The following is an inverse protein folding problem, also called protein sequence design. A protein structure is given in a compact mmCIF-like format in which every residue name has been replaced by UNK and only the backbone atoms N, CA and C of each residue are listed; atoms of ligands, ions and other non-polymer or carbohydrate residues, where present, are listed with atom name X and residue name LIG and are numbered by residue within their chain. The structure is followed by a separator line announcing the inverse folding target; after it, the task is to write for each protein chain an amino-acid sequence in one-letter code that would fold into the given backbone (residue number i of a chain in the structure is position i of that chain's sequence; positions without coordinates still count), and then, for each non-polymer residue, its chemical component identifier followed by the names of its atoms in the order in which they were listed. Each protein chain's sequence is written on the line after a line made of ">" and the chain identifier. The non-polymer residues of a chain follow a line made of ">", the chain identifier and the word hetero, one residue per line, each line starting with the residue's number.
data_IF_528495685770
#
_entry.id   IF_528495685770
#
_cell.length_a   1.000
_cell.length_b   1.000
_cell.length_c   1.000
_cell.angle_alpha   90.00
_cell.angle_beta   90.00
_cell.angle_gamma   90.00
#
_symmetry.space_group_name_H-M   'P 1'
#
loop_
_entity.id
_entity.type
_entity.pdbx_description
1 polymer ?
#
# COMPACT_ATOMS: atom_id res chain seq x y z
N UNK A 1 13.14 4.11 -7.28
CA UNK A 1 13.96 3.03 -6.52
C UNK A 1 13.24 2.70 -5.27
N UNK A 2 12.95 1.34 -4.97
CA UNK A 2 12.57 0.58 -4.05
C UNK A 2 13.19 1.07 -2.69
N UNK A 3 12.48 1.48 -1.52
CA UNK A 3 13.25 1.65 -0.24
C UNK A 3 14.22 0.17 0.07
N UNK A 4 13.43 -0.69 -0.10
CA UNK A 4 13.90 -2.34 0.49
C UNK A 4 14.79 -2.81 -0.49
N UNK A 5 15.73 -2.34 -1.54
CA UNK A 5 16.63 -2.35 -2.34
C UNK A 5 18.31 -2.75 -1.54
N UNK A 6 18.13 -1.39 -0.60
CA UNK A 6 19.31 -1.29 0.14
C UNK A 6 18.88 -1.67 1.82
N UNK A 7 18.41 -1.84 1.78
CA UNK A 7 17.67 -2.03 3.79
C UNK A 7 17.04 -3.21 3.86
N UNK A 8 17.80 -4.22 4.53
CA UNK A 8 16.62 -5.21 5.14
C UNK A 8 16.14 -5.22 6.52
N UNK A 9 16.23 -3.66 7.57
CA UNK A 9 15.27 -3.18 8.16
C UNK A 9 14.91 -1.92 8.03
N UNK A 10 13.59 -2.35 7.74
CA UNK A 10 12.65 -1.15 7.22
C UNK A 10 12.21 -0.33 8.24
N UNK A 11 12.38 -0.32 9.50
CA UNK A 11 11.96 -0.08 10.45
C UNK A 11 13.10 1.51 10.98
N UNK A 12 14.71 0.98 10.56
CA UNK A 12 15.21 2.04 10.38
C UNK A 12 15.92 2.54 9.22
N UNK A 13 15.03 3.04 8.45
CA UNK A 13 15.62 3.77 6.63
C UNK A 13 15.83 5.18 7.36
N UNK A 14 17.09 5.33 7.17
CA UNK A 14 17.24 7.41 7.18
C UNK A 14 16.79 7.50 5.75
N UNK A 15 16.04 8.14 5.53
CA UNK A 15 15.63 8.94 4.37
C UNK A 15 16.27 9.87 3.71
N UNK A 16 17.18 10.73 4.84
CA UNK A 16 17.53 11.98 3.92
C UNK A 16 18.53 11.50 3.29
N UNK A 17 19.43 10.44 3.62
CA UNK A 17 20.44 10.01 3.15
C UNK A 17 20.02 9.29 2.02
N UNK A 18 18.85 8.15 1.71
CA UNK A 18 18.86 7.81 0.69
C UNK A 18 18.16 8.28 -0.39
N UNK A 19 17.55 9.72 0.01
CA UNK A 19 17.28 10.55 -1.08
C UNK A 19 18.28 11.17 -2.12
N UNK A 20 18.94 11.78 -1.04
CA UNK A 20 20.73 11.99 -1.94
C UNK A 20 21.29 10.84 -2.66
N UNK A 21 20.91 9.86 -2.10
CA UNK A 21 21.77 8.11 -2.89
C UNK A 21 21.32 8.00 -4.16
N UNK A 22 19.46 7.95 -4.29
CA UNK A 22 18.83 7.67 -5.12
C UNK A 22 18.75 9.12 -6.16
N UNK A 23 19.12 10.15 -5.73
CA UNK A 23 18.89 11.55 -6.73
C UNK A 23 20.77 11.26 -7.37
N UNK A 24 22.21 10.75 -6.46
CA UNK A 24 22.95 10.37 -7.44
C UNK A 24 23.06 9.39 -8.38
N UNK A 25 22.21 8.60 -8.01
CA UNK A 25 22.53 6.95 -9.04
C UNK A 25 21.11 7.03 -10.42
N UNK A 26 20.83 8.93 -10.16
CA UNK A 26 20.12 9.24 -11.61
C UNK A 26 19.22 8.74 -11.59
N UNK A 27 18.08 8.46 -10.19
CA UNK A 27 16.77 8.35 -9.86
C UNK A 27 15.69 9.56 -10.00
N UNK A 28 14.69 8.96 -10.77
CA UNK A 28 13.42 10.44 -10.07
C UNK A 28 12.77 10.51 -9.06
N UNK A 29 12.17 8.50 -8.83
CA UNK A 29 11.50 8.81 -8.12
C UNK A 29 11.83 7.68 -6.79
N UNK A 30 11.73 7.94 -5.42
CA UNK A 30 12.18 7.22 -3.78
C UNK A 30 10.38 6.44 -3.67
N UNK A 31 10.51 5.29 -3.96
CA UNK A 31 9.60 4.86 -3.20
C UNK A 31 9.58 3.81 -1.79
N UNK A 32 8.69 4.36 -0.68
CA UNK A 32 9.12 4.41 0.67
C UNK A 32 8.17 3.89 1.36
N UNK A 33 8.57 3.33 2.73
CA UNK A 33 7.97 2.26 3.14
C UNK A 33 7.24 3.34 4.23
N UNK A 34 6.22 3.55 3.96
CA UNK A 34 5.06 4.41 4.37
C UNK A 34 4.33 4.37 5.30
N UNK A 35 4.63 3.05 6.40
CA UNK A 35 3.65 2.88 8.06
C UNK A 35 4.19 3.78 8.53
N UNK A 36 5.27 4.47 8.78
CA UNK A 36 5.61 5.37 9.48
C UNK A 36 5.40 6.81 8.99
N UNK A 37 5.22 7.26 7.98
CA UNK A 37 5.47 8.34 7.74
C UNK A 37 3.76 9.45 7.71
N UNK A 38 2.55 8.29 8.38
CA UNK A 38 1.67 8.79 9.00
C UNK A 38 1.56 9.75 10.47
N UNK A 39 2.71 9.04 10.99
CA UNK A 39 3.61 9.20 12.22
C UNK A 39 4.84 10.47 12.66
N UNK A 40 5.15 10.51 11.82
CA UNK A 40 6.35 11.60 11.50
C UNK A 40 5.53 13.29 11.81
N UNK A 41 5.83 14.04 12.47
CA UNK A 41 6.15 15.30 12.54
C UNK A 41 5.83 16.00 11.01
N UNK A 42 5.16 17.05 10.72
CA UNK A 42 4.94 18.05 10.14
C UNK A 42 6.20 18.91 9.74
N UNK A 43 6.82 18.83 10.85
CA UNK A 43 8.48 19.57 10.72
C UNK A 43 9.46 18.46 9.85
N UNK A 44 9.12 16.90 10.19
CA UNK A 44 10.17 16.07 9.75
C UNK A 44 9.60 15.76 8.03
N UNK A 45 8.51 15.64 7.56
CA UNK A 45 7.90 15.92 6.45
C UNK A 45 8.39 16.86 5.70
N UNK A 46 8.24 18.02 6.10
CA UNK A 46 8.82 19.30 5.38
C UNK A 46 10.21 19.39 5.51
N UNK A 47 11.12 18.48 6.00
CA UNK A 47 12.54 18.18 5.96
C UNK A 47 12.14 17.13 4.88
N UNK A 48 11.83 16.58 5.04
CA UNK A 48 11.73 14.87 3.82
C UNK A 48 11.65 15.64 2.42
N UNK A 49 10.61 16.26 2.21
CA UNK A 49 9.99 17.36 1.16
C UNK A 49 10.97 18.04 0.36
N UNK A 50 11.55 18.95 1.23
CA UNK A 50 12.80 19.73 0.91
C UNK A 50 14.00 19.28 0.42
N UNK A 51 14.37 18.19 1.24
CA UNK A 51 15.24 17.58 0.63
C UNK A 51 15.28 16.85 -0.86
N UNK A 52 13.62 15.89 -1.13
CA UNK A 52 13.20 15.72 -2.13
C UNK A 52 13.61 16.33 -3.50
N UNK A 53 13.13 17.66 -3.21
CA UNK A 53 12.94 19.04 -4.11
C UNK A 53 14.19 19.37 -4.53
N UNK A 54 15.23 19.80 -3.26
CA UNK A 54 16.34 20.01 -4.00
C UNK A 54 16.97 18.99 -4.58
N UNK A 55 16.74 17.78 -4.61
CA UNK A 55 17.30 16.51 -5.70
C UNK A 55 16.24 16.13 -6.83
N UNK A 56 15.24 16.65 -6.91
CA UNK A 56 14.40 16.84 -8.12
C UNK A 56 14.25 15.17 -7.54
N UNK A 57 13.80 14.39 -6.84
CA UNK A 57 13.35 13.18 -6.56
C UNK A 57 11.87 13.43 -5.61
N UNK A 58 10.70 12.90 -6.83
CA UNK A 58 9.55 12.36 -6.30
C UNK A 58 9.57 11.39 -5.10
N UNK A 59 8.26 11.03 -4.87
CA UNK A 59 7.95 10.08 -3.08
C UNK A 59 6.90 9.14 -4.42
N UNK A 60 7.07 8.36 -3.91
CA UNK A 60 5.87 6.88 -3.93
C UNK A 60 5.74 5.98 -2.48
N UNK A 61 4.39 5.79 -2.23
CA UNK A 61 4.24 5.08 -0.97
C UNK A 61 3.97 4.12 -1.30
N UNK A 62 4.50 2.64 -0.49
CA UNK A 62 4.08 1.37 -0.40
C UNK A 62 4.11 0.60 1.07
N UNK A 63 2.85 0.14 0.93
CA UNK A 63 2.57 -0.23 2.51
C UNK A 63 2.23 -1.66 2.23
N UNK A 64 2.68 -2.71 3.10
CA UNK A 64 1.80 -3.85 3.63
C UNK A 64 1.36 -3.77 4.73
N UNK A 65 -0.20 -3.97 5.13
CA UNK A 65 -0.90 -4.16 6.47
C UNK A 65 -0.10 -5.37 7.67
N UNK A 66 0.44 -4.92 8.70
CA UNK A 66 -0.02 -5.81 9.76
C UNK A 66 -1.46 -6.72 10.05
N UNK A 67 -1.15 -7.69 10.29
CA UNK A 67 -2.39 -8.64 11.11
C UNK A 67 -3.30 -7.68 11.99
N UNK A 68 -2.18 -6.86 12.66
CA UNK A 68 -3.14 -5.76 13.90
C UNK A 68 -3.85 -5.48 12.86
N UNK A 69 -3.75 -4.87 11.33
CA UNK A 69 -4.28 -3.88 10.89
C UNK A 69 -5.50 -4.61 9.42
N UNK A 70 -5.49 -5.44 9.71
CA UNK A 70 -6.21 -6.55 8.81
C UNK A 70 -7.38 -5.93 8.42
N UNK A 71 -7.48 -5.43 6.88
CA UNK A 71 -9.34 -4.65 6.31
C UNK A 71 -9.99 -5.74 6.35
N UNK A 72 -9.17 -6.89 6.37
CA UNK A 72 -10.39 -8.14 5.84
C UNK A 72 -10.38 -8.91 7.43
N UNK A 73 -10.19 -8.13 8.52
CA UNK A 73 -10.23 -8.78 10.22
C UNK A 73 -11.67 -9.22 9.95
N UNK A 74 -11.94 -10.60 10.76
CA UNK A 74 -13.71 -10.57 11.52
C UNK A 74 -13.79 -9.66 12.83
N UNK A 75 -12.76 -9.17 13.32
CA UNK A 75 -12.30 -8.55 14.54
C UNK A 75 -12.79 -7.03 13.96
N UNK A 76 -13.74 -6.32 14.25
CA UNK A 76 -13.84 -4.81 13.73
C UNK A 76 -13.17 -3.95 14.43
N UNK A 77 -12.74 -4.09 15.34
CA UNK A 77 -11.56 -3.50 16.15
C UNK A 77 -9.92 -3.63 15.63
N UNK A 78 -9.64 -4.65 15.17
CA UNK A 78 -8.63 -4.66 14.22
C UNK A 78 -9.19 -4.11 12.89
N UNK A 79 -10.10 -3.75 11.83
CA UNK A 79 -10.71 -3.08 10.92
C UNK A 79 -10.41 -1.64 11.15
N UNK A 80 -11.14 -1.50 12.55
CA UNK A 80 -11.03 0.21 12.55
C UNK A 80 -9.64 0.52 12.75
N UNK A 81 -8.82 0.01 13.29
CA UNK A 81 -7.51 0.00 13.41
C UNK A 81 -6.56 0.71 12.36
N UNK A 82 -6.98 -1.19 11.37
CA UNK A 82 -6.39 -0.58 9.87
C UNK A 82 -6.76 0.76 9.19
N UNK A 83 -8.19 0.79 9.65
CA UNK A 83 -8.67 2.40 8.69
C UNK A 83 -8.26 3.56 9.26
N UNK A 84 -7.78 3.25 10.77
CA UNK A 84 -7.03 4.66 10.96
C UNK A 84 -5.66 5.03 10.66
N UNK A 85 -4.94 4.01 10.88
CA UNK A 85 -3.94 3.44 10.41
C UNK A 85 -3.44 4.18 8.78
N UNK A 86 -4.08 3.48 8.22
CA UNK A 86 -4.36 3.77 6.58
C UNK A 86 -4.29 5.00 6.05
N UNK A 87 -5.33 6.07 6.99
CA UNK A 87 -6.10 7.53 6.99
C UNK A 87 -4.96 8.41 7.31
N UNK A 88 -4.07 8.04 8.06
CA UNK A 88 -2.87 9.07 8.59
C UNK A 88 -1.62 8.34 8.02
N UNK A 89 -1.61 7.79 7.01
CA UNK A 89 -0.30 7.71 6.13
C UNK A 89 -1.23 8.41 4.46
N UNK A 90 -2.31 8.13 4.17
CA UNK A 90 -3.16 9.11 3.24
C UNK A 90 -3.16 10.67 3.22
N UNK A 91 -3.26 10.90 5.12
CA UNK A 91 -3.05 12.47 4.81
C UNK A 91 -1.75 12.59 5.12
N UNK A 92 -0.67 12.00 5.57
CA UNK A 92 0.66 12.36 5.64
C UNK A 92 0.81 12.54 3.70
N UNK A 93 0.53 12.01 2.83
CA UNK A 93 1.07 11.86 1.40
C UNK A 93 1.39 13.41 0.78
N UNK A 94 0.15 14.07 0.63
CA UNK A 94 0.34 15.52 -0.32
C UNK A 94 1.38 16.77 0.82
N UNK A 95 1.83 16.43 2.16
CA UNK A 95 2.83 16.98 2.66
C UNK A 95 4.03 16.60 2.52
N UNK A 96 4.35 15.52 1.61
CA UNK A 96 5.29 15.32 0.71
C UNK A 96 5.63 15.50 -0.64
N UNK A 97 4.25 15.80 -0.77
CA UNK A 97 4.05 15.85 -2.47
C UNK A 97 3.93 14.47 -2.97
N UNK A 98 3.48 13.28 -2.77
CA UNK A 98 3.52 12.12 -2.93
C UNK A 98 1.81 11.95 -3.22
N UNK A 99 1.49 10.60 -4.33
CA UNK A 99 0.03 10.88 -5.05
C UNK A 99 -0.20 9.48 -5.14
N UNK A 100 0.70 8.37 -5.03
CA UNK A 100 0.58 7.27 -5.01
C UNK A 100 0.68 6.41 -3.81
N UNK A 101 -0.13 5.72 -3.54
CA UNK A 101 0.15 4.32 -2.69
C UNK A 101 0.01 3.01 -3.02
N UNK A 102 0.71 2.26 -3.14
CA UNK A 102 0.78 0.81 -3.48
C UNK A 102 0.79 -0.23 -2.47
N UNK A 103 0.32 -1.14 -2.45
CA UNK A 103 1.24 -2.04 -1.79
C UNK A 103 -0.45 -3.44 -1.39
N UNK A 104 -0.30 -4.47 -0.57
CA UNK A 104 -1.41 -4.86 -0.24
C UNK A 104 -1.70 -4.67 1.09
N UNK A 105 -2.38 -3.72 0.61
CA UNK A 105 -3.18 -2.75 1.62
C UNK A 105 -4.55 -2.87 1.99
N UNK A 106 -5.14 -3.85 1.16
CA UNK A 106 -6.79 -4.27 1.56
C UNK A 106 -6.85 -5.56 2.47
N UNK A 107 -5.39 -5.76 2.86
CA UNK A 107 -5.65 -7.26 4.27
C UNK A 107 -4.45 -7.31 4.79
N UNK A 108 -4.80 -8.00 6.08
CA UNK A 108 -3.51 -8.47 6.30
C UNK A 108 -2.30 -8.93 5.36
N UNK A 109 -1.15 -8.34 5.01
CA UNK A 109 -0.56 -9.25 4.32
C UNK A 109 0.74 -10.54 5.01
N UNK A 110 0.53 -11.27 4.32
CA UNK A 110 1.12 -12.74 5.01
C UNK A 110 0.11 -13.04 6.31
N UNK A 111 -0.98 -12.91 6.35
CA UNK A 111 -2.46 -12.92 7.43
C UNK A 111 -2.74 -14.48 6.16
N UNK A 112 -2.39 -15.47 6.55
CA UNK A 112 -2.92 -16.70 5.83
C UNK A 112 -3.93 -17.69 7.00
N UNK A 113 -5.03 -18.20 6.72
CA UNK A 113 -5.44 -18.95 7.11
C UNK A 113 -4.70 -20.26 7.56
N UNK A 114 -4.91 -20.77 8.79
CA UNK A 114 -4.56 -21.84 9.39
C UNK A 114 -4.66 -22.96 8.28
N UNK A 115 -5.71 -23.08 7.55
CA UNK A 115 -6.49 -23.84 7.08
C UNK A 115 -7.05 -23.62 5.48
N UNK A 116 -7.11 -24.43 4.68
CA UNK A 116 -7.54 -23.70 3.53
C UNK A 116 -9.12 -23.18 3.53
N UNK A 117 -9.06 -22.08 2.68
CA UNK A 117 -9.87 -21.00 2.66
C UNK A 117 -11.27 -21.39 1.88
N UNK A 118 -12.16 -21.69 2.03
CA UNK A 118 -13.57 -21.79 0.99
C UNK A 118 -13.64 -20.39 0.18
N UNK A 119 -14.24 -20.64 -0.98
CA UNK A 119 -14.71 -19.72 -1.56
C UNK A 119 -15.82 -18.73 -0.63
N UNK A 120 -16.95 -19.28 -0.25
CA UNK A 120 -17.71 -18.34 0.52
C UNK A 120 -16.98 -17.65 1.78
N UNK A 121 -16.03 -18.07 2.25
CA UNK A 121 -14.83 -17.54 3.49
C UNK A 121 -14.43 -16.80 2.54
N UNK A 122 -13.97 -16.96 1.62
CA UNK A 122 -12.85 -15.49 0.92
C UNK A 122 -13.87 -14.10 0.30
N UNK A 123 -15.07 -14.49 0.18
CA UNK A 123 -16.59 -13.54 -0.57
C UNK A 123 -16.41 -13.21 1.01
N UNK A 124 -16.55 -13.83 1.74
CA UNK A 124 -17.04 -12.67 3.63
C UNK A 124 -15.55 -11.94 3.44
N UNK A 125 -14.76 -12.36 3.38
CA UNK A 125 -13.22 -11.53 3.84
C UNK A 125 -13.26 -10.31 3.19
N UNK A 126 -13.58 -10.66 1.65
CA UNK A 126 -13.49 -9.75 0.59
C UNK A 126 -14.67 -8.56 0.82
N UNK A 127 -15.83 -8.97 1.05
CA UNK A 127 -16.84 -7.91 1.62
C UNK A 127 -16.34 -7.20 2.64
N UNK A 128 -15.58 -7.59 3.81
CA UNK A 128 -15.30 -6.99 4.67
C UNK A 128 -14.48 -5.89 4.71
N UNK A 129 -13.06 -6.40 3.46
CA UNK A 129 -12.43 -5.73 3.56
C UNK A 129 -12.85 -4.25 1.90
N UNK A 130 -14.04 -4.54 1.05
CA UNK A 130 -14.60 -3.75 0.83
C UNK A 130 -15.17 -2.54 1.33
N UNK A 131 -15.57 -2.93 2.45
CA UNK A 131 -16.50 -2.14 3.59
C UNK A 131 -15.09 -1.26 3.87
N UNK A 132 -14.35 -1.78 5.18
CA UNK A 132 -13.35 -0.64 5.86
C UNK A 132 -13.02 0.18 4.48
N UNK A 133 -12.38 -0.59 3.10
CA UNK A 133 -11.93 0.67 2.14
C UNK A 133 -12.41 1.99 1.47
N UNK A 134 -13.64 1.62 1.74
CA UNK A 134 -14.78 2.74 1.07
C UNK A 134 -14.67 4.00 1.91
N UNK A 135 -14.70 3.50 3.27
CA UNK A 135 -14.53 4.58 3.95
C UNK A 135 -12.50 5.20 3.67
N UNK A 136 -11.75 4.27 3.78
CA UNK A 136 -9.92 4.57 2.59
C UNK A 136 -10.29 5.51 1.38
N UNK A 137 -11.26 5.12 0.67
CA UNK A 137 -11.69 6.11 -0.84
C UNK A 137 -11.78 7.41 -0.57
N UNK A 138 -12.82 7.46 0.26
CA UNK A 138 -12.98 9.08 0.55
C UNK A 138 -11.73 10.00 0.93
N UNK A 139 -10.98 9.26 1.75
CA UNK A 139 -10.02 9.81 2.22
C UNK A 139 -8.41 10.06 1.05
N UNK A 140 -8.71 8.81 0.32
CA UNK A 140 -8.15 9.60 -1.10
C UNK A 140 -8.08 10.39 -1.71
N UNK A 141 -9.38 10.30 -2.43
CA UNK A 141 -9.76 11.14 -2.91
C UNK A 141 -9.81 12.76 -2.54
N UNK A 142 -9.75 12.86 -1.35
CA UNK A 142 -9.90 14.37 -0.58
C UNK A 142 -8.66 14.75 -0.51
N UNK A 143 -7.60 13.85 -0.70
CA UNK A 143 -6.17 14.10 -0.59
C UNK A 143 -5.26 14.07 -1.75
N UNK A 144 -6.19 13.47 -3.27
CA UNK A 144 -6.15 13.89 -4.47
C UNK A 144 -5.07 12.18 -4.60
N UNK A 145 -4.66 11.32 -3.62
CA UNK A 145 -3.93 10.13 -3.96
C UNK A 145 -4.34 9.40 -4.76
N UNK A 146 -4.04 8.51 -5.64
CA UNK A 146 -4.49 7.30 -6.18
C UNK A 146 -4.01 5.88 -5.30
N UNK A 147 -5.06 5.40 -4.67
CA UNK A 147 -4.63 3.91 -4.24
C UNK A 147 -4.64 2.50 -4.99
N UNK A 148 -3.42 2.19 -5.27
CA UNK A 148 -3.16 0.77 -5.90
C UNK A 148 -2.94 -0.14 -5.19
N UNK A 149 -4.28 -0.80 -5.12
CA UNK A 149 -4.34 -2.63 -4.15
C UNK A 149 -3.43 -3.43 -5.72
N UNK A 150 -2.12 -4.07 -4.54
CA UNK A 150 -1.19 -4.83 -5.23
C UNK A 150 -1.81 -6.08 -5.72
N UNK A 151 -2.02 -6.74 -6.69
CA UNK A 151 -2.30 -8.43 -6.71
C UNK A 151 -1.00 -9.22 -6.58
N UNK A 152 -1.31 -10.31 -5.34
CA UNK A 152 -0.25 -10.72 -5.34
C UNK A 152 0.12 -12.02 -5.20
N UNK A 153 0.77 -13.31 -5.33
CA UNK A 153 0.76 -14.13 -5.50
C UNK A 153 -0.12 -14.99 -3.65
N UNK A 154 -0.49 -16.26 -4.17
CA UNK A 154 -1.19 -17.01 -3.21
C UNK A 154 -0.31 -17.86 -1.77
N UNK A 155 1.15 -17.55 -1.97
CA UNK A 155 1.90 -17.54 -0.88
C UNK A 155 1.86 -16.52 -0.19
N UNK A 156 1.89 -15.10 -0.66
CA UNK A 156 2.06 -14.17 0.54
C UNK A 156 0.35 -13.51 1.01
N UNK A 157 -0.82 -13.29 -0.03
CA UNK A 157 -2.27 -13.57 0.30
C UNK A 157 -3.19 -14.03 -0.80
N UNK A 158 -4.11 -14.65 0.30
CA UNK A 158 -5.27 -15.33 -0.68
C UNK A 158 -6.35 -14.58 -1.13
N UNK A 159 -6.67 -13.32 -1.11
CA UNK A 159 -7.83 -12.45 -1.34
C UNK A 159 -7.79 -12.10 -2.70
N UNK A 160 -7.09 -11.55 -3.00
CA UNK A 160 -6.35 -10.99 -4.50
C UNK A 160 -5.00 -11.81 -5.24
N UNK A 161 -5.41 -12.73 -5.74
CA UNK A 161 -4.04 -13.39 -6.93
C UNK A 161 -4.18 -13.08 -8.27
N UNK A 162 -5.20 -12.87 -8.66
CA UNK A 162 -5.05 -12.64 -10.35
C UNK A 162 -5.41 -11.35 -10.24
N UNK A 163 -5.23 -10.43 -11.52
CA UNK A 163 -5.69 -9.05 -11.82
C UNK A 163 -7.12 -9.43 -12.49
N UNK A 164 -8.11 -10.21 -12.84
CA UNK A 164 -9.20 -10.41 -12.61
C UNK A 164 -9.75 -10.46 -11.55
N UNK A 165 -8.85 -10.70 -10.80
CA UNK A 165 -9.84 -10.73 -8.98
C UNK A 165 -9.74 -9.22 -8.88
N UNK A 166 -8.54 -8.73 -8.63
CA UNK A 166 -7.97 -7.21 -8.07
C UNK A 166 -9.14 -6.45 -9.20
N UNK A 167 -9.04 -6.57 -10.60
CA UNK A 167 -10.64 -5.49 -11.57
C UNK A 167 -11.71 -5.42 -10.67
N UNK A 168 -12.40 -7.06 -10.18
CA UNK A 168 -13.44 -7.38 -9.58
C UNK A 168 -13.37 -6.58 -8.25
N UNK A 169 -12.46 -6.81 -7.47
CA UNK A 169 -12.49 -5.48 -6.34
C UNK A 169 -12.57 -4.45 -6.28
N UNK A 170 -11.30 -3.87 -6.89
CA UNK A 170 -11.76 -2.46 -7.18
C UNK A 170 -13.04 -1.49 -7.85
N UNK A 171 -13.20 -2.69 -9.00
CA UNK A 171 -14.84 -1.76 -9.34
C UNK A 171 -15.60 -1.62 -8.15
N UNK A 172 -15.66 -2.94 -6.82
CA UNK A 172 -16.59 -2.65 -5.84
C UNK A 172 -16.59 -1.76 -5.02
N UNK A 173 -15.33 -0.55 -4.83
CA UNK A 173 -14.87 0.31 -3.85
C UNK A 173 -15.45 1.55 -4.80
N UNK A 174 -15.95 1.33 -5.60
CA UNK A 174 -16.65 2.76 -6.55
C UNK A 174 -16.06 4.17 -6.50
N UNK A 175 -14.39 3.91 -6.37
CA UNK A 175 -13.77 5.46 -6.72
C UNK A 175 -13.01 5.37 -7.53
N UNK A 176 -12.45 6.46 -8.39
CA UNK A 176 -11.84 7.12 -9.47
C UNK A 176 -10.37 6.51 -9.15
N UNK A 177 -10.15 7.08 -7.85
CA UNK A 177 -9.01 6.78 -7.22
C UNK A 177 -8.62 5.39 -6.54
N UNK A 178 -8.78 4.34 -6.74
CA UNK A 178 -9.01 2.49 -6.83
C UNK A 178 -8.14 2.47 -7.75
N UNK A 179 -7.06 1.76 -7.86
CA UNK A 179 -6.59 0.86 -8.96
C UNK A 179 -5.87 0.06 -8.17
N UNK A 180 -4.95 -0.79 -9.57
CA UNK A 180 -4.45 -2.00 -9.37
C UNK A 180 -2.94 -1.98 -9.55
N UNK A 181 -2.19 -2.44 -8.54
CA UNK A 181 -0.57 -2.63 -8.70
C UNK A 181 -0.12 -4.26 -9.42
N UNK A 182 -0.09 -4.46 -10.45
CA UNK A 182 0.18 -5.60 -11.22
C UNK A 182 1.95 -5.86 -11.48
N UNK A 183 2.29 -6.82 -10.38
CA UNK A 183 3.66 -7.25 -10.22
C UNK A 183 3.73 -8.64 -11.26
N UNK A 184 4.84 -8.26 -12.06
CA UNK A 184 5.10 -9.50 -13.05
C UNK A 184 5.56 -10.44 -12.33
N UNK A 185 6.49 -10.37 -11.26
CA UNK A 185 6.72 -11.56 -9.99
C UNK A 185 5.84 -12.36 -9.46
N UNK A 186 4.18 -11.76 -9.21
CA UNK A 186 3.16 -12.05 -8.71
C UNK A 186 2.68 -12.48 -9.81
N UNK A 187 2.34 -12.06 -11.13
CA UNK A 187 1.51 -12.37 -12.31
C UNK A 187 1.95 -14.05 -12.94
N UNK A 188 3.67 -13.89 -12.64
CA UNK A 188 4.25 -14.99 -13.59
C UNK A 188 3.92 -16.25 -12.55
N UNK A 189 3.65 -16.26 -11.59
CA UNK A 189 2.90 -17.37 -10.27
C UNK A 189 1.61 -17.84 -10.60
N UNK A 190 0.56 -16.44 -10.99
CA UNK A 190 -0.44 -16.73 -10.75
C UNK A 190 -1.39 -16.37 -12.35
N UNK A 191 -0.78 -16.12 -13.22
CA UNK A 191 -1.56 -15.91 -14.37
C UNK A 191 -1.56 -17.14 -15.43
N UNK A 192 -2.08 -17.48 -16.23
CA UNK A 192 -1.87 -18.21 -17.41
C UNK A 192 -1.37 -17.53 -18.46
N UNK A 193 -1.36 -16.61 -18.49
CA UNK A 193 -0.91 -15.12 -19.57
C UNK A 193 -0.36 -13.92 -19.20
N UNK A 194 1.06 -13.41 -19.17
CA UNK A 194 0.64 -12.13 -18.34
C UNK A 194 1.04 -10.84 -19.43
N UNK A 195 0.69 -11.34 -20.71
CA UNK A 195 0.59 -10.16 -22.06
C UNK A 195 -0.71 -10.29 -22.67
#
# INVERSE_FOLDING_TARGET
>A
MHYGFWSHNWDEIEYLPLIRKVARLGFDLCEVASAEFGYYSDDTLRALKSCADDHGIGFTYSIGLGGEHDLASDDSAVRAAGVAHVTRILKSMPKVGAAILNGVSYAGWQAMPDHGITPDEKRRKEDLAVGSMRELMKVAEDNGVTYCCEVVNRFEQYLLNTAAEGVAFVKRLESPNAKLLLDTFHMNIEEDNIA
#
